data_IF_209402886101
#
_entry.id   IF_209402886101
#
_cell.length_a   1.000
_cell.length_b   1.000
_cell.length_c   1.000
_cell.angle_alpha   90.00
_cell.angle_beta   90.00
_cell.angle_gamma   90.00
#
_symmetry.space_group_name_H-M   'P 1'
#
loop_
_entity.id
_entity.type
_entity.pdbx_description
1 polymer ?
#
# COMPACT_ATOMS: atom_id res chain seq x y z
N UNK A 1 6.03 -27.62 -34.51
CA UNK A 1 5.27 -27.46 -33.29
C UNK A 1 5.32 -26.10 -32.67
N UNK A 2 4.41 -25.48 -32.76
CA UNK A 2 4.69 -24.08 -31.86
C UNK A 2 4.80 -23.69 -30.71
N UNK A 3 6.23 -23.50 -29.88
CA UNK A 3 6.58 -23.21 -28.58
C UNK A 3 5.65 -21.83 -28.45
N UNK A 4 4.47 -21.51 -28.46
CA UNK A 4 3.66 -20.36 -28.21
C UNK A 4 2.96 -20.25 -26.54
N UNK A 5 3.45 -19.78 -25.33
CA UNK A 5 3.13 -19.18 -24.62
C UNK A 5 3.27 -19.67 -22.98
N UNK A 6 4.48 -20.07 -22.69
CA UNK A 6 4.81 -20.25 -21.06
C UNK A 6 4.24 -18.72 -20.86
N UNK A 7 2.59 -18.39 -21.00
CA UNK A 7 2.46 -17.24 -19.92
C UNK A 7 2.93 -17.29 -18.75
N UNK A 8 3.98 -16.62 -17.90
CA UNK A 8 4.02 -16.79 -16.73
C UNK A 8 2.93 -16.97 -15.55
N UNK A 9 2.44 -18.02 -14.64
CA UNK A 9 1.53 -18.23 -14.16
C UNK A 9 1.01 -17.28 -13.09
N UNK A 10 0.64 -16.74 -13.58
CA UNK A 10 0.09 -14.91 -12.49
C UNK A 10 -1.36 -15.06 -13.21
N UNK A 11 -2.33 -14.88 -12.45
CA UNK A 11 -3.99 -14.41 -12.37
C UNK A 11 -4.15 -13.29 -12.42
N UNK A 12 -5.35 -12.91 -12.35
CA UNK A 12 -5.59 -11.13 -12.31
C UNK A 12 -5.51 -11.23 -10.65
N UNK A 13 -6.32 -12.96 -10.11
CA UNK A 13 -6.58 -12.96 -8.51
C UNK A 13 -5.63 -13.29 -7.73
N UNK A 14 -4.46 -13.67 -8.33
CA UNK A 14 -3.14 -13.41 -8.12
C UNK A 14 -2.18 -12.37 -8.13
N UNK A 15 -2.64 -11.11 -9.26
CA UNK A 15 -2.11 -9.79 -8.61
C UNK A 15 -2.92 -9.11 -7.79
N UNK A 16 -4.29 -9.52 -7.69
CA UNK A 16 -4.77 -8.58 -6.59
C UNK A 16 -4.52 -9.08 -5.27
N UNK A 17 -4.41 -10.22 -4.67
CA UNK A 17 -3.87 -10.76 -3.56
C UNK A 17 -2.47 -9.83 -3.23
N UNK A 18 -1.44 -9.83 -3.96
CA UNK A 18 -0.30 -9.22 -3.89
C UNK A 18 -0.52 -8.15 -3.75
N UNK A 19 -1.18 -7.18 -4.27
CA UNK A 19 -1.38 -5.77 -4.32
C UNK A 19 -1.94 -5.49 -3.08
N UNK A 20 -3.43 -6.27 -2.26
CA UNK A 20 -3.95 -6.40 -1.19
C UNK A 20 -2.45 -6.64 -0.06
N UNK A 21 -1.99 -7.18 -0.32
CA UNK A 21 -0.60 -8.07 0.69
C UNK A 21 0.44 -6.50 1.06
N UNK A 22 0.71 -6.18 -0.22
CA UNK A 22 1.58 -4.89 -0.48
C UNK A 22 1.07 -3.65 0.55
N UNK A 23 -0.25 -3.26 0.34
CA UNK A 23 -1.00 -2.48 0.69
C UNK A 23 -1.10 -2.02 2.35
N UNK A 24 -1.11 -3.41 2.75
CA UNK A 24 -1.60 -3.84 4.27
C UNK A 24 -0.23 -4.00 4.86
N UNK A 25 1.19 -4.69 4.21
CA UNK A 25 2.29 -4.11 4.77
C UNK A 25 2.75 -2.67 5.16
N UNK A 26 2.20 -2.13 3.90
CA UNK A 26 2.63 -0.47 3.75
C UNK A 26 2.29 0.30 4.97
N UNK A 27 0.79 0.35 4.92
CA UNK A 27 0.51 0.35 6.40
C UNK A 27 0.52 0.06 7.38
N UNK A 28 0.85 -1.23 7.52
CA UNK A 28 1.79 -1.92 8.76
C UNK A 28 3.34 -1.03 8.99
N UNK A 29 3.90 -0.22 7.79
CA UNK A 29 5.05 0.63 7.64
C UNK A 29 6.25 -0.91 8.03
N UNK A 30 5.66 -1.84 7.58
CA UNK A 30 6.35 -3.30 7.08
C UNK A 30 8.04 -2.38 6.08
N UNK A 31 8.96 -3.11 5.88
CA UNK A 31 10.24 -2.36 4.88
C UNK A 31 9.21 -3.28 3.91
N UNK A 32 10.11 -3.00 2.17
CA UNK A 32 9.90 -3.57 1.05
C UNK A 32 10.36 -4.84 0.65
N UNK A 33 11.49 -4.81 1.91
CA UNK A 33 12.18 -6.34 1.70
C UNK A 33 11.88 -7.53 2.11
N UNK A 34 10.34 -7.35 3.13
CA UNK A 34 9.51 -8.39 3.64
C UNK A 34 8.72 -9.09 2.26
N UNK A 35 8.91 -8.74 1.14
CA UNK A 35 8.29 -9.19 0.27
C UNK A 35 8.49 -10.56 0.11
N UNK A 36 7.29 -11.76 -0.22
CA UNK A 36 7.46 -13.48 -0.48
C UNK A 36 7.31 -13.57 -1.89
N UNK A 37 7.34 -12.40 -2.89
CA UNK A 37 7.56 -13.09 -3.71
C UNK A 37 8.86 -12.95 -4.52
N UNK A 38 9.64 -13.72 -5.42
CA UNK A 38 10.74 -13.31 -6.43
C UNK A 38 10.48 -12.45 -7.29
N UNK A 39 11.37 -11.30 -7.95
CA UNK A 39 11.27 -11.23 -9.04
C UNK A 39 10.17 -10.86 -9.94
N UNK A 40 9.32 -10.57 -10.09
CA UNK A 40 7.84 -11.16 -10.95
C UNK A 40 6.85 -10.19 -10.85
N UNK A 41 6.17 -10.53 -12.25
CA UNK A 41 5.02 -9.45 -11.87
C UNK A 41 4.08 -9.56 -10.51
N UNK A 42 3.80 -10.70 -9.74
CA UNK A 42 3.23 -10.80 -8.83
C UNK A 42 4.14 -9.84 -7.52
N UNK A 43 5.49 -9.64 -8.10
CA UNK A 43 5.92 -8.66 -7.32
C UNK A 43 6.31 -7.35 -6.95
N UNK A 44 5.96 -6.83 -8.41
CA UNK A 44 5.25 -5.49 -9.26
C UNK A 44 4.14 -5.22 -8.08
N UNK A 45 2.89 -6.08 -8.53
CA UNK A 45 1.36 -5.56 -7.96
C UNK A 45 1.80 -5.72 -6.43
N UNK A 46 2.38 -6.15 -5.69
CA UNK A 46 2.93 -5.96 -4.05
C UNK A 46 3.62 -4.98 -3.70
N UNK A 47 4.65 -3.99 -4.69
CA UNK A 47 5.40 -3.04 -4.65
C UNK A 47 4.57 -2.12 -4.39
N UNK A 48 3.81 -2.03 -5.62
CA UNK A 48 2.89 -0.88 -5.91
C UNK A 48 1.64 -0.62 -4.65
N UNK A 49 1.06 -1.65 -4.20
CA UNK A 49 0.13 -1.94 -2.97
C UNK A 49 0.95 -1.23 -1.92
N UNK A 50 2.34 -1.23 -2.04
CA UNK A 50 2.82 -1.08 -0.66
C UNK A 50 3.03 0.33 -0.59
N UNK A 51 3.45 0.96 -1.62
CA UNK A 51 3.65 2.20 -2.11
C UNK A 51 2.74 2.92 -1.75
N UNK A 52 1.32 2.45 -1.96
CA UNK A 52 -0.28 3.51 -1.85
C UNK A 52 -0.39 3.10 -0.35
N UNK A 53 -0.05 2.42 0.21
CA UNK A 53 -0.64 1.82 1.76
C UNK A 53 0.50 2.50 2.34
N UNK A 54 1.48 2.72 2.24
CA UNK A 54 2.80 3.46 3.06
C UNK A 54 2.30 5.14 2.79
N UNK A 55 1.60 6.13 1.48
CA UNK A 55 1.12 7.12 1.38
C UNK A 55 -0.23 7.28 2.26
N UNK A 56 -0.95 5.83 2.27
CA UNK A 56 -2.39 6.29 2.91
C UNK A 56 -1.47 6.33 4.40
N UNK A 57 -0.95 5.83 5.34
CA UNK A 57 -0.56 5.75 6.53
C UNK A 57 -0.13 6.98 6.57
N UNK A 58 0.74 7.70 5.91
CA UNK A 58 1.23 9.07 6.13
C UNK A 58 0.47 10.09 6.00
N UNK A 59 -0.72 10.53 5.36
CA UNK A 59 -1.65 11.11 4.83
C UNK A 59 -2.73 11.19 5.85
N UNK A 60 -2.94 9.08 6.96
CA UNK A 60 -3.69 9.28 7.95
C UNK A 60 -2.69 10.27 9.31
N UNK A 61 -1.35 9.87 9.38
CA UNK A 61 -1.04 10.38 10.37
C UNK A 61 -0.70 12.33 10.35
N UNK A 62 -0.45 12.80 8.90
CA UNK A 62 -0.63 14.38 9.49
C UNK A 62 -2.21 14.35 9.41
N UNK A 63 -3.41 13.98 8.86
CA UNK A 63 -4.77 14.49 10.00
C UNK A 63 -4.72 14.05 10.91
N UNK A 64 -4.42 13.30 11.63
CA UNK A 64 -4.76 13.03 12.87
C UNK A 64 -3.65 14.31 13.41
N UNK A 65 -2.10 14.91 13.02
CA UNK A 65 -1.68 15.80 13.79
C UNK A 65 -2.30 17.47 13.24
N UNK A 66 -3.28 17.26 12.28
CA UNK A 66 -3.78 18.82 12.03
C UNK A 66 -5.10 18.66 12.85
N UNK A 67 -5.42 17.77 13.37
CA UNK A 67 -7.01 17.37 14.25
C UNK A 67 -6.48 17.52 15.24
N UNK A 68 -5.03 17.33 15.87
CA UNK A 68 -4.90 17.85 17.29
C UNK A 68 -4.09 19.09 17.20
N UNK A 69 -3.97 19.96 16.43
CA UNK A 69 -3.39 21.45 16.29
C UNK A 69 -4.38 22.22 16.66
N UNK A 70 -5.87 21.66 16.40
CA UNK A 70 -7.01 23.14 16.66
C UNK A 70 -7.82 22.77 17.91
N UNK A 71 -7.30 23.53 18.90
CA UNK A 71 -7.74 23.60 19.87
C UNK A 71 -8.96 24.59 19.30
N UNK A 72 -10.31 24.32 19.61
CA UNK A 72 -11.08 25.38 19.38
C UNK A 72 -10.96 26.70 20.53
N UNK A 73 -10.17 27.87 20.16
CA UNK A 73 -10.37 28.97 20.71
C UNK A 73 -11.64 29.90 21.09
N UNK A 74 -12.45 29.65 22.05
CA UNK A 74 -13.69 29.35 22.31
C UNK A 74 -13.85 30.71 22.70
N UNK A 75 -14.23 31.74 21.22
CA UNK A 75 -14.71 33.31 21.20
C UNK A 75 -15.32 33.43 22.30
N UNK A 76 -15.33 34.13 23.68
CA UNK A 76 -15.98 34.24 24.40
C UNK A 76 -16.62 35.72 24.36
N UNK A 77 -17.47 35.97 23.34
CA UNK A 77 -18.10 37.57 23.25
C UNK A 77 -19.14 37.79 24.53
N UNK A 78 -18.38 38.96 24.74
CA UNK A 78 -18.88 39.37 25.83
C UNK A 78 -19.82 40.40 25.36
#
# INVERSE_FOLDING_TARGET
>A
MSDRQQAPHWSVASLTKAYQQGYMAGLAGHAPDTQPFPASVPAAAWEAGWVDGKAQRRLSEENINRAAGHTPVTQKHA
#
